data_IF_145157408857
#
_entry.id   IF_145157408857
#
_cell.length_a   1.000
_cell.length_b   1.000
_cell.length_c   1.000
_cell.angle_alpha   90.00
_cell.angle_beta   90.00
_cell.angle_gamma   90.00
#
_symmetry.space_group_name_H-M   'P 1'
#
loop_
_entity.id
_entity.type
_entity.pdbx_description
1 polymer ?
#
# COMPACT_ATOMS: atom_id res chain seq x y z
N UNK A 1 -28.14 4.95 38.79
CA UNK A 1 -29.24 5.59 38.78
C UNK A 1 -28.79 6.20 37.12
N UNK A 2 -29.20 5.68 36.04
CA UNK A 2 -28.02 5.69 34.67
C UNK A 2 -28.76 7.27 34.10
N UNK A 3 -27.88 7.75 34.06
CA UNK A 3 -28.44 9.36 33.37
C UNK A 3 -28.92 9.54 31.99
N UNK A 4 -29.10 8.78 31.03
CA UNK A 4 -30.20 8.42 30.24
C UNK A 4 -31.69 8.07 30.23
N UNK A 5 -31.88 7.44 32.06
CA UNK A 5 -32.93 6.98 32.24
C UNK A 5 -33.49 8.99 33.15
N UNK A 6 -32.84 9.40 33.69
CA UNK A 6 -32.89 10.69 34.61
C UNK A 6 -33.46 11.52 33.40
N UNK A 7 -32.91 11.39 32.57
CA UNK A 7 -33.05 12.51 30.88
C UNK A 7 -34.11 12.45 30.34
N UNK A 8 -34.44 10.92 29.89
CA UNK A 8 -36.22 10.51 29.70
C UNK A 8 -37.30 10.49 30.36
N UNK A 9 -36.87 10.60 32.16
CA UNK A 9 -38.24 11.05 32.91
C UNK A 9 -38.09 12.84 33.49
N UNK A 10 -37.05 13.18 32.81
CA UNK A 10 -37.35 14.87 32.65
C UNK A 10 -38.03 15.41 31.63
N UNK A 11 -37.75 14.65 30.23
CA UNK A 11 -38.20 14.96 29.08
C UNK A 11 -39.50 15.01 29.01
N UNK A 12 -39.84 13.22 30.04
CA UNK A 12 -41.72 13.17 29.84
C UNK A 12 -42.13 13.86 30.36
N UNK A 13 -41.88 14.32 31.70
CA UNK A 13 -42.07 14.89 32.79
C UNK A 13 -42.89 16.50 32.36
N UNK A 14 -41.94 17.20 31.41
CA UNK A 14 -41.69 18.13 30.92
C UNK A 14 -42.90 18.28 29.56
N UNK A 15 -43.20 16.87 28.62
CA UNK A 15 -44.11 16.61 27.95
C UNK A 15 -45.48 16.62 28.33
N UNK A 16 -45.36 16.18 29.61
CA UNK A 16 -46.90 16.06 30.48
C UNK A 16 -47.40 17.70 30.84
N UNK A 17 -46.15 18.49 31.28
CA UNK A 17 -46.45 19.73 31.90
C UNK A 17 -47.34 20.87 30.69
N UNK A 18 -47.30 20.42 28.88
CA UNK A 18 -47.58 21.19 28.35
C UNK A 18 -46.63 22.39 27.71
N UNK A 19 -45.17 22.62 28.80
CA UNK A 19 -44.18 23.14 28.04
C UNK A 19 -43.35 23.17 27.32
N UNK A 20 -43.48 21.53 26.50
CA UNK A 20 -42.89 21.56 25.09
C UNK A 20 -43.99 21.42 24.16
N UNK A 21 -43.51 22.93 23.37
CA UNK A 21 -45.19 23.09 22.15
C UNK A 21 -44.78 21.73 20.79
N UNK A 22 -45.96 21.23 20.60
CA UNK A 22 -46.03 20.08 20.09
C UNK A 22 -45.27 20.13 18.71
N UNK A 23 -45.09 21.50 18.52
CA UNK A 23 -43.69 21.56 17.30
C UNK A 23 -42.17 21.62 17.24
N UNK A 24 -41.91 21.48 18.83
CA UNK A 24 -40.78 20.91 18.89
C UNK A 24 -40.32 19.61 18.87
N UNK A 25 -41.12 18.84 19.38
CA UNK A 25 -41.30 17.27 19.15
C UNK A 25 -41.43 16.69 17.93
N UNK A 26 -42.44 17.40 16.76
CA UNK A 26 -42.16 17.05 15.68
C UNK A 26 -40.91 17.42 14.98
N UNK A 27 -40.30 18.55 15.24
CA UNK A 27 -39.31 19.29 14.72
C UNK A 27 -37.90 17.83 15.47
N UNK A 28 -37.87 17.69 16.31
CA UNK A 28 -36.42 16.57 16.66
C UNK A 28 -36.72 15.11 15.85
N UNK A 29 -37.87 14.71 15.75
CA UNK A 29 -38.40 13.76 14.99
C UNK A 29 -38.01 13.57 13.57
N UNK A 30 -37.90 14.97 12.82
CA UNK A 30 -37.77 15.20 11.68
C UNK A 30 -35.72 15.06 11.71
N UNK A 31 -35.58 15.55 12.63
CA UNK A 31 -33.57 15.64 13.01
C UNK A 31 -32.95 14.63 13.01
N UNK A 32 -33.23 14.23 14.00
CA UNK A 32 -32.69 12.43 14.70
C UNK A 32 -32.37 11.53 13.51
N UNK A 33 -33.41 10.92 12.31
CA UNK A 33 -32.23 10.67 11.19
C UNK A 33 -31.53 10.81 10.14
N UNK A 34 -31.73 12.01 10.24
CA UNK A 34 -30.93 13.00 9.49
C UNK A 34 -29.57 13.26 9.96
N UNK A 35 -29.32 13.18 12.14
CA UNK A 35 -28.09 12.88 12.42
C UNK A 35 -27.61 11.86 12.41
N UNK A 36 -28.72 11.04 13.16
CA UNK A 36 -27.93 9.49 12.36
C UNK A 36 -27.23 9.23 10.85
N UNK A 37 -28.13 9.51 10.06
CA UNK A 37 -27.55 9.05 8.65
C UNK A 37 -26.50 10.07 8.37
N UNK A 38 -25.82 11.24 9.10
CA UNK A 38 -24.69 12.01 9.30
C UNK A 38 -23.81 11.65 9.82
N UNK A 39 -24.23 10.67 10.63
CA UNK A 39 -23.32 10.36 11.35
C UNK A 39 -22.84 8.87 10.99
N UNK A 40 -23.96 8.15 10.11
CA UNK A 40 -23.28 6.77 9.89
C UNK A 40 -22.03 6.97 8.26
N UNK A 41 -22.88 8.00 7.54
CA UNK A 41 -22.44 8.14 6.40
C UNK A 41 -20.72 8.89 6.62
N UNK A 42 -20.74 10.05 7.83
CA UNK A 42 -19.58 10.00 8.11
C UNK A 42 -18.31 9.01 9.09
N UNK A 43 -18.56 7.80 9.25
CA UNK A 43 -18.35 6.56 9.58
C UNK A 43 -17.84 5.71 8.53
N UNK A 44 -18.67 5.84 7.44
CA UNK A 44 -18.76 5.07 6.52
C UNK A 44 -17.48 5.96 5.88
N UNK A 45 -17.95 7.07 5.41
CA UNK A 45 -16.22 8.31 4.99
C UNK A 45 -15.13 7.77 5.60
N UNK A 46 -15.07 8.11 6.81
CA UNK A 46 -13.51 7.90 7.84
C UNK A 46 -13.09 6.41 7.45
N UNK A 47 -14.19 5.88 7.43
CA UNK A 47 -13.18 4.33 7.96
C UNK A 47 -13.05 3.92 5.74
N UNK A 48 -13.54 4.78 4.73
CA UNK A 48 -12.85 4.69 3.59
C UNK A 48 -11.30 5.30 3.39
N UNK A 49 -10.95 6.64 4.26
CA UNK A 49 -9.91 7.40 4.38
C UNK A 49 -9.14 6.73 5.45
N UNK A 50 -9.81 6.06 6.37
CA UNK A 50 -9.05 5.12 7.09
C UNK A 50 -7.69 4.16 6.61
N UNK A 51 -7.73 3.67 5.14
CA UNK A 51 -7.13 2.68 4.10
C UNK A 51 -6.48 3.45 3.75
N UNK A 52 -6.44 4.91 3.23
CA UNK A 52 -5.72 5.24 2.67
C UNK A 52 -4.68 6.46 3.97
N UNK A 53 -4.58 6.66 4.96
CA UNK A 53 -4.13 7.41 6.06
C UNK A 53 -3.01 6.18 6.34
N UNK A 54 -3.71 5.10 6.83
CA UNK A 54 -2.48 4.08 7.31
C UNK A 54 -1.69 3.68 6.35
N UNK A 55 -1.66 3.60 5.26
CA UNK A 55 -1.15 3.43 3.95
C UNK A 55 0.46 4.89 4.13
N UNK A 56 -0.54 6.45 4.56
CA UNK A 56 0.46 7.18 3.90
C UNK A 56 1.97 6.99 5.11
N UNK A 57 0.76 6.70 6.83
CA UNK A 57 1.85 6.79 7.96
C UNK A 57 3.08 5.38 7.39
N UNK A 58 2.32 4.54 7.07
CA UNK A 58 3.35 3.19 6.74
C UNK A 58 4.55 4.03 5.88
N UNK A 59 4.15 4.94 4.77
CA UNK A 59 5.02 5.16 3.96
C UNK A 59 6.33 6.55 4.40
N UNK A 60 6.04 6.81 5.43
CA UNK A 60 6.89 7.74 6.16
C UNK A 60 7.52 6.96 7.14
N UNK A 61 7.91 5.77 7.71
CA UNK A 61 8.59 4.64 8.57
C UNK A 61 9.68 4.71 7.64
N UNK A 62 10.42 5.19 8.75
CA UNK A 62 11.96 4.64 8.21
C UNK A 62 12.66 2.72 7.79
N UNK A 63 13.15 2.36 7.13
CA UNK A 63 13.76 1.60 6.94
C UNK A 63 13.72 0.67 7.87
N UNK A 64 13.55 -0.95 8.47
CA UNK A 64 13.86 -0.89 9.39
C UNK A 64 15.47 -1.61 9.83
N UNK A 65 16.20 -1.69 10.86
CA UNK A 65 17.78 -1.91 11.13
C UNK A 65 18.18 -3.04 11.10
N UNK A 66 17.29 -4.11 10.90
CA UNK A 66 18.05 -5.03 10.36
C UNK A 66 17.88 -5.41 8.82
N UNK A 67 16.69 -4.88 8.26
CA UNK A 67 17.16 -4.69 6.75
C UNK A 67 18.49 -3.57 6.24
N UNK A 68 18.32 -2.49 6.99
CA UNK A 68 19.21 -1.60 6.68
C UNK A 68 20.84 -2.71 7.24
N UNK A 69 21.28 -3.07 7.97
CA UNK A 69 22.50 -4.23 8.15
C UNK A 69 22.65 -5.25 7.05
N UNK A 70 21.13 -5.87 6.41
CA UNK A 70 21.36 -6.82 5.67
C UNK A 70 21.64 -5.94 4.11
N UNK A 71 21.25 -4.56 3.70
CA UNK A 71 21.94 -4.11 2.75
C UNK A 71 23.60 -3.51 3.40
N UNK A 72 24.24 -3.56 3.81
CA UNK A 72 25.53 -2.58 4.04
C UNK A 72 26.33 -3.93 3.93
N UNK A 73 25.78 -5.49 4.56
CA UNK A 73 26.18 -6.98 4.26
C UNK A 73 26.38 -7.36 2.77
N UNK A 74 25.29 -7.11 1.93
CA UNK A 74 25.07 -7.43 0.89
C UNK A 74 24.84 -6.59 -0.49
N UNK A 75 25.32 -5.48 -0.27
CA UNK A 75 24.69 -4.49 -1.45
C UNK A 75 25.66 -3.11 -1.45
N UNK A 76 27.07 -3.53 -1.63
CA UNK A 76 28.06 -2.52 -2.19
C UNK A 76 28.17 -1.67 -2.56
N UNK A 77 27.05 -1.45 -3.73
CA UNK A 77 26.81 -0.31 -4.12
C UNK A 77 26.25 0.85 -2.95
N UNK A 78 25.30 -0.11 -1.97
CA UNK A 78 24.43 1.19 -0.69
C UNK A 78 25.56 2.13 0.23
N UNK A 79 26.87 0.90 0.43
CA UNK A 79 27.82 1.41 1.16
C UNK A 79 28.70 2.53 0.44
N UNK A 80 28.61 2.89 -0.64
CA UNK A 80 28.91 4.00 -1.74
C UNK A 80 28.75 4.96 -1.52
N UNK A 81 27.41 5.17 -1.62
CA UNK A 81 26.06 6.39 -1.73
C UNK A 81 26.45 7.39 -0.65
N UNK A 82 26.26 8.45 -0.42
CA UNK A 82 26.11 9.58 0.26
C UNK A 82 25.12 9.31 1.32
N UNK A 83 25.34 9.99 2.49
CA UNK A 83 24.01 9.98 3.62
C UNK A 83 22.90 10.45 2.75
N UNK A 84 22.81 11.55 2.00
CA UNK A 84 21.33 11.67 1.33
C UNK A 84 20.87 11.00 0.67
N UNK A 85 21.95 10.26 -0.54
CA UNK A 85 20.97 9.61 -1.51
C UNK A 85 21.37 7.91 -0.60
N UNK A 86 21.92 7.52 0.46
CA UNK A 86 21.46 6.70 1.36
C UNK A 86 19.62 6.50 1.78
N UNK A 87 19.48 7.92 2.16
CA UNK A 87 18.19 7.98 2.55
C UNK A 87 17.32 7.91 1.49
N UNK A 88 17.51 8.39 0.14
CA UNK A 88 16.67 7.98 -0.44
C UNK A 88 16.57 7.14 -1.20
N UNK A 89 17.73 5.61 -1.16
CA UNK A 89 17.90 4.66 -1.35
C UNK A 89 16.54 3.88 -0.85
N UNK A 90 16.82 4.03 1.07
CA UNK A 90 16.10 3.63 1.60
C UNK A 90 14.42 3.40 1.83
N UNK A 91 14.64 4.41 1.30
CA UNK A 91 13.00 5.33 1.33
C UNK A 91 12.12 4.51 0.12
N UNK A 92 12.83 4.70 -1.16
CA UNK A 92 12.46 4.43 -2.03
C UNK A 92 12.73 2.51 -2.11
N UNK A 93 13.18 2.01 -1.37
CA UNK A 93 13.42 0.80 -1.09
C UNK A 93 12.27 0.32 -0.08
N UNK A 94 12.01 0.85 1.08
CA UNK A 94 10.83 0.76 1.92
C UNK A 94 9.41 0.45 0.77
N UNK A 95 9.77 1.79 0.05
CA UNK A 95 8.18 1.87 -0.60
C UNK A 95 7.94 0.71 -1.66
N UNK A 96 9.25 0.09 -2.28
CA UNK A 96 9.09 -1.03 -3.13
C UNK A 96 8.76 -2.30 -2.34
N UNK A 97 9.06 -2.45 -0.97
CA UNK A 97 9.02 -3.74 0.28
C UNK A 97 7.16 -3.63 0.55
N UNK A 98 6.68 -2.37 0.70
CA UNK A 98 5.17 -1.96 0.96
C UNK A 98 4.17 -2.08 -0.21
N UNK A 99 4.74 -2.00 -1.34
CA UNK A 99 4.09 -2.35 -2.63
C UNK A 99 4.21 -3.52 -3.22
N UNK A 100 5.30 -4.58 -3.21
CA UNK A 100 4.87 -6.06 -3.62
C UNK A 100 5.01 -6.98 -2.95
N UNK A 101 4.57 -7.44 -3.05
CA UNK A 101 3.61 -9.34 -2.47
C UNK A 101 5.04 -10.22 -3.28
N UNK A 102 5.46 -10.73 -2.31
CA UNK A 102 6.73 -12.14 -2.56
C UNK A 102 5.59 -13.45 -2.50
N UNK A 103 5.87 -14.16 -3.45
CA UNK A 103 5.35 -15.44 -3.69
C UNK A 103 6.22 -16.03 -3.65
N UNK A 104 6.39 -17.39 -3.51
CA UNK A 104 7.05 -18.83 -3.87
C UNK A 104 6.17 -19.69 -4.10
N UNK A 105 6.89 -21.12 -4.48
CA UNK A 105 5.45 -22.29 -4.65
C UNK A 105 6.07 -23.18 -3.05
N UNK A 106 5.76 -24.24 -2.93
CA UNK A 106 5.95 -24.93 -1.47
C UNK A 106 7.26 -25.19 -1.42
N UNK A 107 7.99 -25.41 -2.38
CA UNK A 107 9.46 -25.79 -2.32
C UNK A 107 10.70 -24.61 -1.60
N UNK A 108 10.18 -23.31 -1.35
CA UNK A 108 11.06 -22.57 -0.52
C UNK A 108 10.50 -21.60 0.43
N UNK A 109 10.79 -21.59 1.48
CA UNK A 109 10.38 -20.69 2.03
C UNK A 109 11.08 -19.01 1.91
N UNK A 110 9.78 -17.83 1.68
CA UNK A 110 10.67 -16.54 1.50
C UNK A 110 11.03 -16.31 2.72
N UNK A 111 12.93 -16.00 2.66
CA UNK A 111 13.46 -14.97 3.83
C UNK A 111 13.32 -13.50 3.73
N UNK A 112 13.40 -12.71 4.76
CA UNK A 112 13.36 -11.50 4.27
C UNK A 112 14.79 -11.10 3.91
N UNK A 113 15.98 -11.73 3.85
CA UNK A 113 16.96 -11.63 3.15
C UNK A 113 17.04 -11.64 1.58
N UNK A 114 15.61 -12.93 1.17
CA UNK A 114 15.87 -12.56 -0.27
C UNK A 114 14.84 -11.31 -0.75
N UNK A 115 13.93 -10.81 0.03
CA UNK A 115 13.20 -9.62 -0.48
C UNK A 115 14.43 -8.69 -0.52
N UNK A 116 15.22 -8.06 0.74
CA UNK A 116 15.66 -6.99 0.94
C UNK A 116 16.83 -6.87 -0.68
N UNK A 117 17.29 -8.23 -0.75
CA UNK A 117 18.39 -8.25 -1.82
C UNK A 117 17.19 -7.67 -3.26
N UNK A 118 16.31 -8.49 -3.57
CA UNK A 118 15.65 -8.54 -4.78
C UNK A 118 15.15 -6.81 -5.17
N UNK A 119 14.69 -6.69 -3.41
CA UNK A 119 14.29 -4.62 -3.23
C UNK A 119 15.87 -3.76 -3.74
N UNK A 120 16.53 -4.42 -3.41
CA UNK A 120 17.76 -3.39 -3.53
C UNK A 120 18.27 -3.65 -4.63
N UNK A 121 18.10 -4.76 -5.76
CA UNK A 121 18.98 -4.53 -6.80
C UNK A 121 17.87 -4.02 -7.53
N UNK A 122 16.33 -4.18 -7.35
CA UNK A 122 15.84 -3.14 -8.51
C UNK A 122 16.14 -2.23 -8.16
N UNK A 123 16.11 -1.44 -6.98
CA UNK A 123 16.27 0.26 -6.47
C UNK A 123 18.14 0.47 -6.62
N UNK A 124 18.82 -0.11 -7.24
CA UNK A 124 20.27 -0.17 -7.33
C UNK A 124 20.09 0.37 -9.18
N UNK A 125 19.03 -0.74 -9.74
CA UNK A 125 19.06 -0.67 -10.81
C UNK A 125 18.18 0.91 -11.40
N UNK A 126 17.38 1.10 -10.78
CA UNK A 126 16.31 2.22 -10.87
C UNK A 126 16.90 3.37 -10.18
N UNK A 127 18.01 3.84 -9.37
CA UNK A 127 18.97 4.76 -8.86
C UNK A 127 18.67 5.55 -10.09
N UNK A 128 18.11 6.91 -9.58
CA UNK A 128 18.21 8.44 -10.43
C UNK A 128 17.50 8.50 -11.52
N UNK A 129 16.26 7.18 -11.52
CA UNK A 129 15.22 7.47 -11.87
C UNK A 129 13.84 7.95 -11.17
N UNK A 130 13.08 8.78 -11.76
CA UNK A 130 11.70 9.54 -11.21
C UNK A 130 10.93 8.24 -10.64
N UNK A 131 10.45 7.76 -11.77
CA UNK A 131 9.21 6.06 -11.96
C UNK A 131 10.21 4.56 -11.53
N UNK A 132 10.31 5.02 -10.15
CA UNK A 132 10.44 4.04 -9.38
C UNK A 132 10.14 2.66 -8.92
N UNK A 133 8.63 2.91 -9.25
CA UNK A 133 7.37 2.17 -8.15
C UNK A 133 6.87 0.84 -8.95
N UNK A 134 7.23 1.13 -10.09
CA UNK A 134 7.08 -0.31 -10.97
C UNK A 134 5.48 -1.10 -11.00
N UNK A 135 4.91 -0.11 -11.26
CA UNK A 135 3.77 -0.18 -10.77
C UNK A 135 2.86 -0.76 -11.80
N UNK A 136 3.08 -1.35 -12.69
CA UNK A 136 2.93 -2.35 -13.81
C UNK A 136 2.67 -3.88 -13.39
N UNK A 137 3.00 -3.98 -12.08
CA UNK A 137 3.62 -5.39 -11.50
C UNK A 137 3.50 -5.28 -10.02
N UNK A 138 2.39 -6.53 -9.40
CA UNK A 138 2.44 -6.03 -7.70
C UNK A 138 3.00 -7.34 -7.09
N UNK A 139 3.19 -8.62 -8.02
CA UNK A 139 3.79 -9.59 -7.68
C UNK A 139 4.67 -9.96 -8.25
N UNK A 140 5.66 -10.56 -7.32
CA UNK A 140 7.07 -11.13 -7.63
C UNK A 140 7.10 -12.48 -7.00
N UNK A 141 7.44 -13.57 -8.33
CA UNK A 141 7.09 -14.71 -7.95
C UNK A 141 8.60 -15.63 -7.66
N UNK A 142 8.76 -16.12 -6.75
CA UNK A 142 10.61 -16.65 -6.17
C UNK A 142 10.10 -18.02 -6.90
N UNK A 143 11.08 -18.74 -7.49
CA UNK A 143 11.28 -20.41 -7.61
C UNK A 143 12.53 -20.72 -7.62
N UNK A 144 13.14 -21.69 -7.18
CA UNK A 144 13.85 -22.56 -7.05
C UNK A 144 14.91 -23.02 -7.92
N UNK A 145 13.98 -23.63 -8.62
CA UNK A 145 14.23 -24.38 -10.07
C UNK A 145 13.64 -23.44 -11.47
N UNK A 146 14.75 -23.40 -12.82
CA UNK A 146 13.67 -22.30 -14.01
C UNK A 146 13.39 -23.68 -14.67
N UNK A 147 11.62 -23.31 -14.23
CA UNK A 147 10.25 -24.21 -14.38
C UNK A 147 10.46 -24.66 -16.42
N UNK A 148 10.73 -25.92 -16.80
CA UNK A 148 10.84 -25.95 -18.55
C UNK A 148 9.61 -25.10 -18.99
N UNK A 149 8.74 -24.50 -19.00
CA UNK A 149 7.29 -23.44 -19.38
C UNK A 149 8.01 -22.13 -19.41
N UNK A 150 9.23 -21.74 -18.65
CA UNK A 150 10.06 -20.38 -18.85
C UNK A 150 11.32 -20.80 -19.37
N UNK A 151 11.86 -22.32 -19.66
CA UNK A 151 13.48 -22.30 -20.51
C UNK A 151 13.63 -21.46 -21.57
N UNK A 152 11.82 -21.38 -22.45
CA UNK A 152 11.96 -20.61 -23.70
C UNK A 152 11.98 -18.99 -23.64
N UNK A 153 12.26 -18.63 -22.20
CA UNK A 153 12.53 -17.30 -22.08
C UNK A 153 13.99 -16.73 -21.84
N UNK A 154 14.33 -17.95 -21.39
CA UNK A 154 16.07 -17.71 -20.96
C UNK A 154 16.79 -18.05 -22.28
N UNK A 155 16.35 -18.54 -23.35
CA UNK A 155 17.14 -18.56 -24.81
C UNK A 155 16.94 -17.10 -25.47
N UNK A 156 17.82 -16.14 -25.30
CA UNK A 156 17.96 -14.97 -25.80
C UNK A 156 18.79 -15.34 -27.78
N UNK A 157 18.85 -16.59 -27.78
CA UNK A 157 19.31 -17.19 -29.02
C UNK A 157 18.45 -16.94 -30.28
N UNK A 158 17.44 -17.71 -30.04
CA UNK A 158 16.23 -17.56 -30.85
C UNK A 158 15.61 -16.45 -31.63
N UNK A 159 15.66 -15.07 -31.06
CA UNK A 159 15.33 -13.97 -31.55
C UNK A 159 16.49 -13.26 -32.53
N UNK A 160 17.35 -14.37 -33.13
CA UNK A 160 18.02 -13.57 -34.28
C UNK A 160 17.40 -14.53 -35.36
N UNK A 161 17.14 -15.87 -35.29
CA UNK A 161 16.73 -16.56 -36.09
C UNK A 161 15.30 -16.51 -36.59
N UNK A 162 14.31 -15.89 -35.94
CA UNK A 162 13.16 -15.46 -36.76
C UNK A 162 13.43 -14.10 -37.15
N UNK A 163 13.20 -13.83 -38.87
CA UNK A 163 13.52 -12.84 -39.47
C UNK A 163 12.58 -11.57 -39.67
N UNK A 164 11.96 -10.97 -38.64
CA UNK A 164 10.69 -10.54 -38.55
C UNK A 164 11.53 -9.30 -38.25
N UNK A 165 12.62 -8.65 -38.47
CA UNK A 165 13.22 -7.69 -38.07
C UNK A 165 14.05 -7.37 -39.69
N UNK A 166 13.54 -7.33 -40.28
CA UNK A 166 14.45 -7.32 -41.86
C UNK A 166 13.03 -6.06 -42.69
N UNK A 167 12.30 -5.75 -42.20
CA UNK A 167 11.34 -4.82 -43.02
C UNK A 167 11.21 -3.15 -42.04
N UNK A 168 12.05 -2.53 -41.76
CA UNK A 168 12.17 -1.35 -41.64
C UNK A 168 13.17 -0.30 -41.67
N UNK A 169 14.21 -0.27 -42.63
CA UNK A 169 15.62 0.61 -42.83
C UNK A 169 15.00 0.38 -44.78
N UNK A 170 15.61 1.78 -45.33
CA UNK A 170 16.06 2.19 -46.33
C UNK A 170 14.51 1.71 -47.37
N UNK A 171 13.91 3.16 -47.51
CA UNK A 171 14.35 4.28 -48.14
C UNK A 171 14.17 4.33 -50.05
N UNK A 172 13.81 4.94 -50.74
CA UNK A 172 13.99 5.27 -52.19
C UNK A 172 13.92 4.01 -53.33
#
# INVERSE_FOLDING_TARGET
MNISVIFLASYFDQFTHGEITAGTVTLALFIAPFVWFSISYFYYYFKAQQIHLSKFFQYKKPLDVERVQLLKKYIPYYTTLSSENKKVFEKRMHHFLLNKTFTSDNSIEITEDMKVMIAATAMQILFGLEAYYLSNFKNIHIVSEIEPALKHLHTSDDIRSTGVYSRRATNH
#
